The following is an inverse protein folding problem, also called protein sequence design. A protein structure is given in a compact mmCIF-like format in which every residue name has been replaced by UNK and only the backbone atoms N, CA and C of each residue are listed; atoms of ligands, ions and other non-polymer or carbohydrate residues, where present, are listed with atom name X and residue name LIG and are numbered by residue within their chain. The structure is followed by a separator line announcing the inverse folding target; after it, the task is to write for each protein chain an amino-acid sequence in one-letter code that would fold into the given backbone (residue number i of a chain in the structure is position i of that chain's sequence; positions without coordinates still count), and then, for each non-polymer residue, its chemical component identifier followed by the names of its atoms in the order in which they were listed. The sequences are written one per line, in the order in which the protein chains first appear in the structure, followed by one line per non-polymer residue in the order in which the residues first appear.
data_IF_106748479809
#
_entry.id   IF_106748479809
#
_cell.length_a   1.000
_cell.length_b   1.000
_cell.length_c   1.000
_cell.angle_alpha   90.00
_cell.angle_beta   90.00
_cell.angle_gamma   90.00
#
_symmetry.space_group_name_H-M   'P 1'
#
loop_
_entity.id
_entity.type
_entity.pdbx_description
1 polymer ?
#
# COMPACT_ATOMS: atom_id res chain seq x y z
N UNK A 1 0.35 2.93 -35.64
CA UNK A 1 -0.01 2.23 -36.72
C UNK A 1 0.28 3.24 -38.06
N UNK A 2 -0.26 4.44 -38.04
CA UNK A 2 -0.15 5.27 -39.33
C UNK A 2 1.09 5.57 -40.24
N UNK A 3 2.17 5.14 -38.94
CA UNK A 3 3.58 5.26 -39.61
C UNK A 3 3.88 4.34 -40.11
N UNK A 4 3.70 2.90 -40.00
CA UNK A 4 3.89 1.61 -40.33
C UNK A 4 3.16 1.08 -41.39
N UNK A 5 2.14 1.78 -41.93
CA UNK A 5 0.94 1.77 -42.94
C UNK A 5 1.39 2.69 -44.11
N UNK A 6 1.47 3.67 -43.80
CA UNK A 6 1.35 4.87 -44.31
C UNK A 6 2.63 5.75 -44.95
N UNK A 7 3.56 5.25 -43.96
CA UNK A 7 5.20 5.71 -44.25
C UNK A 7 5.23 7.47 -43.47
N UNK A 8 4.08 7.80 -43.10
CA UNK A 8 4.39 9.10 -42.68
C UNK A 8 3.05 9.35 -41.38
N UNK A 9 3.11 10.73 -40.88
CA UNK A 9 3.14 11.34 -39.64
C UNK A 9 2.00 12.18 -40.27
N UNK A 10 0.74 12.53 -38.98
CA UNK A 10 0.19 13.58 -39.01
C UNK A 10 1.12 14.65 -38.56
N UNK A 11 -0.17 15.90 -38.62
CA UNK A 11 0.66 16.91 -38.30
C UNK A 11 0.72 17.54 -36.34
N UNK A 12 -0.24 16.51 -36.08
CA UNK A 12 -0.42 16.65 -34.59
C UNK A 12 0.14 15.95 -33.79
N UNK A 13 0.40 14.49 -34.50
CA UNK A 13 1.74 13.46 -33.99
C UNK A 13 2.91 13.80 -33.77
N UNK A 14 3.34 13.70 -32.78
CA UNK A 14 4.91 13.79 -32.28
C UNK A 14 6.16 13.00 -32.96
N UNK A 15 7.24 13.37 -33.10
CA UNK A 15 8.16 12.76 -33.82
C UNK A 15 9.00 12.87 -35.28
N UNK A 16 9.88 11.93 -35.57
CA UNK A 16 10.52 12.97 -36.62
C UNK A 16 10.34 12.25 -38.43
N UNK A 17 9.22 11.58 -38.41
CA UNK A 17 8.73 11.17 -39.42
C UNK A 17 8.54 12.24 -40.48
N UNK A 18 8.41 12.17 -41.65
CA UNK A 18 7.33 12.98 -42.98
C UNK A 18 6.30 13.45 -42.46
N UNK A 19 5.76 14.30 -42.52
CA UNK A 19 4.19 14.91 -42.43
C UNK A 19 3.71 14.04 -43.85
N UNK A 20 2.01 13.72 -43.63
CA UNK A 20 1.78 13.26 -44.90
C UNK A 20 1.01 14.46 -46.09
N UNK A 21 1.19 13.85 -47.24
CA UNK A 21 0.94 14.88 -48.45
C UNK A 21 -0.79 14.26 -48.14
N UNK A 22 -1.27 15.75 -48.78
CA UNK A 22 -2.68 15.08 -48.80
C UNK A 22 -3.65 14.98 -49.89
N UNK A 23 -2.54 13.53 -51.11
CA UNK A 23 -2.80 12.99 -51.30
C UNK A 23 -2.91 11.26 -50.74
N UNK A 24 -2.44 11.30 -49.31
CA UNK A 24 -2.17 10.60 -48.57
C UNK A 24 -3.40 10.03 -47.30
N UNK A 25 -3.66 11.30 -47.39
CA UNK A 25 -5.16 11.23 -46.63
C UNK A 25 -6.51 10.09 -46.26
N UNK A 26 -6.38 9.20 -47.45
CA UNK A 26 -7.44 8.20 -47.66
C UNK A 26 -6.67 7.37 -46.45
N UNK A 27 -5.46 7.07 -47.03
CA UNK A 27 -4.42 5.75 -46.06
C UNK A 27 -4.56 6.39 -44.70
N UNK A 28 -4.66 7.26 -44.29
CA UNK A 28 -4.56 7.82 -42.71
C UNK A 28 -5.76 7.49 -42.38
N UNK A 29 -6.76 7.76 -42.82
CA UNK A 29 -8.18 7.56 -41.88
C UNK A 29 -8.31 6.51 -41.78
N UNK A 30 -8.23 5.64 -43.12
CA UNK A 30 -8.53 3.80 -43.10
C UNK A 30 -7.62 3.33 -42.01
N UNK A 31 -6.27 3.21 -41.71
CA UNK A 31 -5.56 3.13 -40.49
C UNK A 31 -5.82 3.72 -39.82
N UNK A 32 -6.41 4.68 -38.95
CA UNK A 32 -6.96 5.50 -37.64
C UNK A 32 -8.18 5.09 -37.72
N UNK A 33 -9.11 4.62 -38.50
CA UNK A 33 -10.36 3.85 -37.98
C UNK A 33 -10.25 2.43 -37.64
N UNK A 34 -9.05 1.72 -38.39
CA UNK A 34 -8.77 0.32 -38.17
C UNK A 34 -8.33 0.47 -36.65
N UNK A 35 -7.56 1.35 -36.20
CA UNK A 35 -6.61 1.58 -34.31
C UNK A 35 -7.74 1.66 -33.79
N UNK A 36 -8.94 2.61 -34.11
CA UNK A 36 -10.38 2.86 -33.10
C UNK A 36 -10.82 1.57 -32.93
N UNK A 37 -11.22 0.66 -34.10
CA UNK A 37 -12.32 -0.51 -34.13
C UNK A 37 -11.39 -1.52 -33.41
N UNK A 38 -10.10 -1.86 -33.30
CA UNK A 38 -8.85 -2.69 -32.54
C UNK A 38 -7.88 -2.46 -31.39
N UNK A 39 -8.19 -1.18 -30.96
CA UNK A 39 -7.83 -0.11 -30.12
C UNK A 39 -7.37 -1.27 -28.51
N UNK A 40 -8.09 -2.15 -27.82
CA UNK A 40 -8.00 -3.51 -27.38
C UNK A 40 -7.18 -4.03 -27.24
N UNK A 41 -6.79 -4.65 -28.54
CA UNK A 41 -5.52 -5.68 -28.95
C UNK A 41 -3.99 -5.07 -29.52
N UNK A 42 -4.14 -3.82 -30.07
CA UNK A 42 -2.78 -3.29 -30.86
C UNK A 42 -2.37 -2.66 -30.04
N UNK A 43 -3.24 -1.54 -28.90
CA UNK A 43 -2.54 -0.82 -28.42
C UNK A 43 -2.83 -0.85 -26.86
N UNK A 44 -2.80 -1.94 -26.06
CA UNK A 44 -3.15 -1.24 -24.25
C UNK A 44 -2.31 -0.57 -23.62
N UNK A 45 -3.04 0.63 -23.28
CA UNK A 45 -2.90 1.70 -22.52
C UNK A 45 -3.29 1.04 -21.45
N UNK A 46 -2.21 0.87 -20.24
CA UNK A 46 -2.72 0.91 -18.58
C UNK A 46 -2.70 2.12 -18.06
N UNK A 47 -3.70 2.15 -17.50
CA UNK A 47 -3.97 3.53 -16.52
C UNK A 47 -3.20 3.49 -15.65
N UNK A 48 -2.29 4.83 -15.40
CA UNK A 48 -1.84 5.41 -14.79
C UNK A 48 -1.65 6.00 -13.36
N UNK A 49 -1.23 5.18 -12.57
CA UNK A 49 -1.57 5.45 -10.99
C UNK A 49 -1.51 6.93 -10.47
N UNK A 50 -0.54 8.18 -11.11
CA UNK A 50 -1.11 9.36 -10.91
C UNK A 50 -1.96 9.97 -12.16
N UNK A 51 -3.32 9.97 -11.54
CA UNK A 51 -3.85 11.04 -13.16
C UNK A 51 -5.02 12.22 -12.45
N UNK A 52 -4.45 13.60 -12.78
CA UNK A 52 -5.30 14.46 -12.29
C UNK A 52 -6.63 14.88 -13.21
N UNK A 53 -7.95 14.73 -13.30
CA UNK A 53 -8.95 14.84 -13.38
C UNK A 53 -9.52 16.48 -13.15
N UNK A 54 -9.93 17.03 -14.28
CA UNK A 54 -10.65 17.95 -14.28
C UNK A 54 -12.01 17.80 -14.04
N UNK A 55 -12.84 18.05 -13.28
CA UNK A 55 -14.60 17.60 -13.39
C UNK A 55 -14.67 19.07 -14.05
N UNK A 56 -15.87 18.96 -15.28
CA UNK A 56 -16.49 20.26 -15.85
C UNK A 56 -17.90 20.11 -15.97
N UNK A 57 -18.09 21.57 -15.38
CA UNK A 57 -19.69 21.60 -15.19
C UNK A 57 -19.52 22.80 -16.66
N UNK A 58 -21.19 22.50 -17.24
CA UNK A 58 -21.20 24.07 -18.58
C UNK A 58 -22.43 24.47 -18.23
N UNK A 59 -22.25 26.03 -18.32
CA UNK A 59 -23.59 26.63 -18.55
C UNK A 59 -23.36 27.51 -19.72
N UNK A 60 -24.67 28.13 -20.03
CA UNK A 60 -24.36 28.86 -21.62
C UNK A 60 -25.43 30.13 -21.41
N UNK A 61 -24.97 31.10 -21.65
CA UNK A 61 -26.06 32.16 -22.24
C UNK A 61 -25.77 32.88 -23.06
N UNK A 62 -26.87 33.85 -23.80
CA UNK A 62 -26.91 34.37 -24.92
C UNK A 62 -26.31 35.46 -24.96
N UNK A 63 -25.12 35.78 -26.00
CA UNK A 63 -24.14 36.83 -25.97
C UNK A 63 -24.49 37.37 -27.79
N UNK A 64 -24.79 38.36 -27.72
CA UNK A 64 -24.52 39.78 -27.57
C UNK A 64 -26.10 39.86 -26.92
N UNK A 65 -26.64 40.79 -25.99
CA UNK A 65 -27.69 41.28 -25.84
C UNK A 65 -27.85 42.11 -26.85
N UNK A 66 -29.36 42.63 -27.12
CA UNK A 66 -29.81 44.12 -27.98
C UNK A 66 -28.85 45.23 -27.98
N UNK A 67 -28.56 45.67 -26.87
CA UNK A 67 -27.61 46.85 -26.88
C UNK A 67 -26.15 46.37 -26.19
N UNK A 68 -25.48 45.51 -26.20
CA UNK A 68 -24.47 45.01 -26.04
C UNK A 68 -23.71 44.87 -27.47
N UNK A 69 -24.94 44.07 -28.20
CA UNK A 69 -24.63 44.16 -29.67
C UNK A 69 -24.38 45.59 -30.65
N UNK A 70 -25.07 46.36 -29.92
CA UNK A 70 -25.00 47.46 -30.90
C UNK A 70 -23.33 48.81 -30.18
N UNK A 71 -23.30 48.19 -29.40
CA UNK A 71 -21.59 48.72 -28.77
C UNK A 71 -20.42 47.71 -28.92
N UNK A 72 -20.83 46.46 -29.08
CA UNK A 72 -20.02 45.67 -29.67
C UNK A 72 -19.37 45.92 -31.71
N UNK A 73 -20.82 46.01 -31.99
CA UNK A 73 -20.50 46.90 -33.83
C UNK A 73 -20.11 47.45 -34.30
N UNK A 74 -19.92 48.76 -33.06
CA UNK A 74 -19.18 50.45 -33.56
C UNK A 74 -17.74 49.53 -32.70
N UNK A 75 -17.66 48.77 -31.80
CA UNK A 75 -16.12 48.64 -31.53
C UNK A 75 -15.39 47.68 -32.34
N UNK A 76 -16.16 47.10 -33.13
CA UNK A 76 -15.35 45.83 -33.97
C UNK A 76 -15.50 46.27 -35.61
N UNK A 77 -16.02 46.97 -35.77
CA UNK A 77 -16.40 47.55 -36.96
C UNK A 77 -17.42 46.33 -37.58
N UNK A 78 -18.09 45.89 -37.31
CA UNK A 78 -19.05 44.58 -37.95
C UNK A 78 -19.84 44.99 -37.83
N UNK A 79 -21.22 44.15 -38.65
CA UNK A 79 -22.51 44.04 -38.60
C UNK A 79 -23.30 43.84 -37.02
N UNK A 80 -24.20 43.89 -36.41
CA UNK A 80 -24.85 43.10 -35.62
C UNK A 80 -24.67 42.35 -35.86
N UNK A 81 -25.42 41.24 -36.87
CA UNK A 81 -25.53 39.83 -37.05
C UNK A 81 -24.50 39.51 -37.07
N UNK A 82 -23.06 39.93 -37.90
CA UNK A 82 -21.84 39.43 -37.55
C UNK A 82 -21.47 39.14 -36.72
N UNK A 83 -21.66 39.67 -35.34
CA UNK A 83 -21.33 39.64 -33.94
C UNK A 83 -21.73 38.73 -32.93
N UNK A 84 -23.55 38.62 -33.27
CA UNK A 84 -24.47 37.40 -33.17
C UNK A 84 -23.72 35.90 -33.53
N UNK A 85 -23.53 36.07 -34.66
CA UNK A 85 -23.05 34.65 -35.18
C UNK A 85 -21.53 33.99 -34.87
N UNK A 86 -20.59 35.06 -34.66
CA UNK A 86 -19.11 34.69 -34.39
C UNK A 86 -18.53 35.21 -33.03
N UNK A 87 -19.36 36.09 -32.52
CA UNK A 87 -18.98 36.09 -31.00
C UNK A 87 -19.40 35.11 -29.93
N UNK A 88 -18.33 34.45 -29.38
CA UNK A 88 -18.22 33.79 -28.05
C UNK A 88 -17.24 34.39 -26.73
N UNK A 89 -17.96 34.34 -25.73
CA UNK A 89 -16.93 34.25 -24.23
C UNK A 89 -16.79 33.05 -24.06
N UNK A 90 -15.70 32.77 -23.20
CA UNK A 90 -15.18 31.43 -23.20
C UNK A 90 -15.17 31.63 -21.69
N UNK A 91 -15.51 31.86 -20.48
CA UNK A 91 -15.09 31.57 -19.14
C UNK A 91 -14.87 30.03 -18.80
N UNK A 92 -13.62 29.86 -18.19
CA UNK A 92 -12.86 28.93 -17.34
C UNK A 92 -12.40 29.28 -15.89
N UNK A 93 -13.42 28.57 -14.58
CA UNK A 93 -12.91 28.84 -13.57
C UNK A 93 -13.24 27.81 -12.67
N UNK A 94 -12.87 27.64 -11.54
CA UNK A 94 -13.05 26.85 -10.54
C UNK A 94 -14.20 26.94 -9.76
N UNK A 95 -15.18 26.30 -9.44
CA UNK A 95 -16.00 26.37 -8.56
C UNK A 95 -15.80 27.05 -7.08
N UNK A 96 -14.91 26.06 -6.53
CA UNK A 96 -14.05 26.36 -5.41
C UNK A 96 -12.69 25.87 -5.33
N UNK A 97 -12.30 26.44 -4.45
CA UNK A 97 -10.62 26.11 -4.27
C UNK A 97 -10.31 24.19 -3.67
N UNK A 98 -11.45 23.83 -3.85
CA UNK A 98 -11.38 22.42 -3.30
C UNK A 98 -10.93 21.46 -4.23
N UNK A 99 -10.03 20.56 -3.83
CA UNK A 99 -9.29 19.51 -4.77
C UNK A 99 -9.86 17.60 -4.05
N UNK A 100 -10.27 17.35 -5.26
CA UNK A 100 -10.91 15.71 -4.15
C UNK A 100 -9.76 14.81 -4.64
N UNK A 101 -9.20 14.17 -3.56
CA UNK A 101 -8.20 13.04 -3.84
C UNK A 101 -9.05 11.80 -3.49
N UNK A 102 -8.47 11.39 -4.48
CA UNK A 102 -8.92 9.60 -4.81
C UNK A 102 -8.12 8.66 -4.82
N UNK A 103 -7.77 8.06 -3.51
CA UNK A 103 -6.36 7.12 -3.10
C UNK A 103 -6.98 5.79 -3.41
N UNK A 104 -6.08 4.69 -3.76
CA UNK A 104 -6.29 3.36 -3.15
C UNK A 104 -5.21 2.99 -2.65
N UNK A 105 -6.21 2.48 -1.42
CA UNK A 105 -5.24 1.73 -0.44
C UNK A 105 -5.44 0.17 -0.86
N UNK A 106 -4.34 -0.49 -0.22
CA UNK A 106 -4.86 -2.26 -0.07
C UNK A 106 -5.78 -2.34 0.83
N UNK A 107 -6.86 -3.04 0.61
CA UNK A 107 -7.63 -3.35 1.87
C UNK A 107 -6.89 -4.10 2.58
N UNK A 108 -5.68 -5.12 2.34
CA UNK A 108 -5.38 -6.00 3.23
C UNK A 108 -3.60 -5.74 3.36
N UNK A 109 -2.61 -5.56 4.57
CA UNK A 109 -1.70 -5.29 4.78
C UNK A 109 -0.69 -6.72 5.61
N UNK A 110 0.76 -6.53 4.51
CA UNK A 110 1.48 -8.00 5.65
C UNK A 110 1.38 -7.75 7.19
N UNK A 111 1.11 -6.74 7.37
CA UNK A 111 0.60 -6.21 9.07
C UNK A 111 -0.57 -6.71 9.28
N UNK A 112 -1.73 -6.43 8.66
CA UNK A 112 -3.04 -7.19 8.89
C UNK A 112 -3.04 -8.47 8.79
N UNK A 113 -2.32 -9.34 7.66
CA UNK A 113 -2.37 -11.11 8.12
C UNK A 113 -1.80 -11.22 9.36
N UNK A 114 -0.25 -10.63 9.31
CA UNK A 114 0.35 -11.53 11.00
C UNK A 114 -0.46 -11.37 11.76
N UNK A 115 -1.26 -9.23 12.00
CA UNK A 115 -2.56 -9.93 12.97
C UNK A 115 -3.03 -10.62 12.97
N UNK A 116 -3.89 -11.14 11.79
CA UNK A 116 -5.10 -12.41 12.01
C UNK A 116 -4.73 -13.52 12.70
N UNK A 117 -3.62 -13.73 11.75
CA UNK A 117 -2.54 -15.01 12.23
C UNK A 117 -2.34 -15.31 13.60
N UNK A 118 -1.64 -13.72 14.34
CA UNK A 118 -1.29 -14.30 15.74
C UNK A 118 -2.23 -13.47 16.29
N UNK A 119 -3.52 -12.99 15.79
CA UNK A 119 -4.73 -13.02 16.82
C UNK A 119 -5.46 -14.06 17.16
N UNK A 120 -5.97 -14.60 15.72
CA UNK A 120 -6.36 -16.27 16.22
C UNK A 120 -5.42 -17.11 16.90
N UNK A 121 -4.09 -17.45 16.78
CA UNK A 121 -3.81 -18.35 17.35
C UNK A 121 -3.24 -17.85 18.82
N UNK A 122 -3.28 -16.45 19.22
CA UNK A 122 -3.18 -16.19 20.44
C UNK A 122 -4.61 -16.08 21.00
N UNK A 123 -5.79 -16.08 20.81
CA UNK A 123 -6.75 -16.76 21.37
C UNK A 123 -7.15 -17.85 21.06
N UNK A 124 -6.91 -18.55 20.42
CA UNK A 124 -7.44 -20.23 20.89
C UNK A 124 -6.51 -20.93 21.37
N UNK A 125 -5.12 -20.84 20.93
CA UNK A 125 -4.27 -21.69 21.69
C UNK A 125 -3.78 -20.95 22.98
N UNK A 126 -3.85 -20.34 23.19
CA UNK A 126 -2.61 -18.88 23.83
C UNK A 126 -1.39 -19.02 23.50
N UNK A 127 -0.93 -19.96 22.46
CA UNK A 127 0.59 -19.36 21.68
C UNK A 127 0.91 -17.83 21.28
N UNK A 128 1.78 -17.74 21.47
CA UNK A 128 3.14 -16.51 21.41
C UNK A 128 4.30 -17.26 20.45
N UNK A 129 4.73 -15.80 19.92
CA UNK A 129 6.11 -16.26 19.10
C UNK A 129 7.06 -16.37 19.80
N UNK A 130 6.91 -16.56 21.34
CA UNK A 130 7.92 -17.19 22.38
C UNK A 130 7.67 -18.65 22.69
N UNK A 131 6.23 -19.04 22.44
CA UNK A 131 6.10 -20.27 22.79
C UNK A 131 6.67 -21.26 21.25
N UNK A 132 6.55 -20.45 20.45
CA UNK A 132 7.36 -21.35 18.75
C UNK A 132 8.67 -21.29 18.95
N UNK A 133 9.05 -20.50 19.23
CA UNK A 133 10.89 -20.34 19.34
C UNK A 133 11.53 -21.43 20.65
N UNK A 134 10.47 -21.44 21.47
CA UNK A 134 10.40 -22.62 22.75
C UNK A 134 10.76 -23.88 22.18
N UNK A 135 9.47 -24.29 21.60
CA UNK A 135 9.41 -25.41 20.95
C UNK A 135 10.28 -25.45 19.71
N UNK A 136 11.34 -24.71 18.84
CA UNK A 136 12.15 -24.75 18.38
C UNK A 136 13.26 -25.07 18.84
N UNK A 137 13.48 -24.33 19.97
CA UNK A 137 15.02 -24.66 20.53
C UNK A 137 14.78 -26.20 21.14
N UNK A 138 13.60 -26.43 21.60
CA UNK A 138 13.85 -27.80 22.65
C UNK A 138 13.70 -28.95 21.22
N UNK A 139 13.44 -28.79 19.86
CA UNK A 139 13.62 -29.59 18.67
C UNK A 139 14.99 -29.53 18.66
N UNK A 140 15.63 -28.26 18.01
CA UNK A 140 17.09 -28.00 18.48
C UNK A 140 17.89 -28.95 18.91
N UNK A 141 17.46 -28.95 20.44
CA UNK A 141 18.45 -29.96 21.37
C UNK A 141 17.93 -31.26 21.35
N UNK A 142 16.88 -31.73 20.79
CA UNK A 142 16.80 -32.66 20.44
C UNK A 142 16.73 -33.51 19.66
N UNK A 143 17.11 -32.90 18.57
CA UNK A 143 17.64 -33.35 17.28
C UNK A 143 19.55 -33.29 17.35
N UNK A 144 20.12 -32.44 18.13
CA UNK A 144 21.65 -32.49 18.57
C UNK A 144 21.81 -33.90 19.48
N UNK A 145 20.80 -33.61 20.36
CA UNK A 145 20.60 -35.02 21.27
C UNK A 145 21.11 -36.19 20.69
N UNK A 146 20.05 -36.28 19.50
CA UNK A 146 19.94 -37.82 19.02
C UNK A 146 20.79 -37.96 17.47
N UNK A 147 21.26 -36.75 17.27
CA UNK A 147 22.62 -36.93 16.05
C UNK A 147 24.18 -37.27 16.90
N UNK A 148 24.35 -36.90 18.32
CA UNK A 148 25.20 -37.03 18.86
C UNK A 148 25.16 -38.52 19.90
N UNK A 149 24.03 -38.92 19.92
CA UNK A 149 23.75 -40.46 20.24
C UNK A 149 23.94 -41.49 18.58
N UNK A 150 23.48 -40.92 18.19
CA UNK A 150 24.12 -41.44 16.30
C UNK A 150 25.44 -41.59 15.99
N UNK A 151 26.03 -40.49 16.42
CA UNK A 151 27.77 -40.30 16.37
C UNK A 151 28.28 -40.61 17.78
N UNK A 152 27.90 -41.30 18.86
CA UNK A 152 28.76 -41.87 19.54
C UNK A 152 28.89 -43.62 19.44
N UNK A 153 30.05 -43.68 18.76
CA UNK A 153 30.13 -45.11 19.04
C UNK A 153 30.64 -45.54 20.28
N UNK A 154 29.84 -46.62 20.66
CA UNK A 154 30.14 -47.39 21.85
C UNK A 154 31.86 -47.72 22.48
N UNK A 155 31.98 -47.07 23.60
CA UNK A 155 33.49 -47.03 23.61
C UNK A 155 33.26 -48.08 24.83
N UNK A 156 33.69 -49.46 24.09
CA UNK A 156 33.48 -50.51 25.09
C UNK A 156 34.58 -50.36 26.57
N UNK A 157 34.49 -51.43 27.40
CA UNK A 157 35.03 -51.45 28.61
C UNK A 157 36.38 -51.78 28.26
N UNK A 158 37.10 -51.29 29.15
CA UNK A 158 38.27 -51.75 29.57
C UNK A 158 38.71 -52.30 31.12
N UNK A 159 37.83 -53.83 31.43
CA UNK A 159 38.89 -53.65 32.72
C UNK A 159 40.40 -54.59 32.38
N UNK A 160 40.71 -54.65 33.91
CA UNK A 160 41.74 -55.36 33.85
C UNK A 160 43.27 -55.13 34.27
N UNK A 161 43.81 -54.45 35.32
CA UNK A 161 44.45 -55.50 36.08
C UNK A 161 44.97 -54.36 37.12
N UNK A 162 45.03 -55.07 38.41
CA UNK A 162 45.75 -54.33 39.67
C UNK A 162 47.14 -55.42 39.73
N UNK A 163 48.29 -54.76 40.33
CA UNK A 163 48.63 -55.10 42.03
C UNK A 163 48.70 -54.57 43.00
N UNK A 164 48.08 -54.91 44.17
CA UNK A 164 48.42 -54.63 45.72
C UNK A 164 49.88 -54.04 46.22
N UNK A 165 50.19 -52.58 46.88
CA UNK A 165 50.19 -53.15 48.42
C UNK A 165 50.48 -51.58 48.66
N UNK A 166 50.22 -51.47 49.84
CA UNK A 166 51.04 -50.44 50.58
C UNK A 166 50.66 -48.89 50.69
N UNK A 167 50.93 -48.67 52.42
CA UNK A 167 49.72 -47.60 52.96
C UNK A 167 50.32 -46.07 53.24
N UNK A 168 49.65 -45.05 53.43
CA UNK A 168 49.67 -43.44 53.40
C UNK A 168 50.24 -42.70 52.19
N UNK A 169 49.55 -41.59 52.23
CA UNK A 169 49.79 -41.31 53.22
C UNK A 169 48.54 -39.48 52.17
N UNK A 170 48.06 -38.82 52.86
CA UNK A 170 47.67 -37.28 52.81
C UNK A 170 48.34 -36.44 52.88
N UNK A 171 48.14 -36.15 51.13
CA UNK A 171 49.06 -34.63 50.75
C UNK A 171 48.52 -33.76 50.90
N UNK A 172 48.62 -32.53 51.90
CA UNK A 172 48.06 -31.64 51.86
C UNK A 172 48.89 -30.78 51.68
N UNK A 173 49.13 -29.88 50.67
CA UNK A 173 49.71 -27.78 50.37
C UNK A 173 48.37 -27.30 49.85
N UNK A 174 47.98 -26.37 50.99
CA UNK A 174 48.55 -24.92 51.35
C UNK A 174 47.97 -23.95 50.08
N UNK A 175 46.94 -23.26 49.89
CA UNK A 175 47.30 -22.17 50.46
C UNK A 175 47.79 -21.01 49.86
N UNK A 176 46.08 -20.38 49.13
CA UNK A 176 46.62 -18.90 48.61
C UNK A 176 45.43 -18.07 48.71
N UNK A 177 44.94 -17.58 50.02
CA UNK A 177 44.12 -16.20 49.95
C UNK A 177 44.11 -15.04 49.56
N UNK A 178 43.29 -14.33 48.87
CA UNK A 178 43.47 -12.77 49.19
C UNK A 178 41.69 -12.68 49.10
N UNK A 179 41.24 -11.71 50.23
CA UNK A 179 40.00 -10.87 50.03
C UNK A 179 40.76 -9.75 50.80
N UNK A 180 39.70 -9.02 51.40
CA UNK A 180 38.02 -8.35 50.51
C UNK A 180 38.33 -7.35 50.13
N UNK A 181 37.17 -6.39 49.55
CA UNK A 181 36.59 -4.80 49.92
C UNK A 181 34.99 -5.16 50.53
N UNK A 182 34.80 -4.58 51.45
CA UNK A 182 32.98 -4.61 51.95
C UNK A 182 32.62 -2.91 51.95
N UNK A 183 31.09 -2.94 52.17
CA UNK A 183 30.40 -1.66 52.44
C UNK A 183 29.26 -1.01 51.84
N UNK A 184 28.44 -1.18 51.86
CA UNK A 184 27.13 -0.66 52.54
C UNK A 184 26.38 -1.23 52.48
N UNK A 185 25.78 -1.29 53.66
CA UNK A 185 24.27 -1.82 54.11
C UNK A 185 23.31 -0.96 54.50
N UNK A 186 21.60 -1.51 53.88
CA UNK A 186 20.65 -1.04 54.59
C UNK A 186 19.33 -1.45 54.53
N UNK A 187 18.52 -2.71 55.45
CA UNK A 187 17.24 -3.24 55.42
C UNK A 187 16.26 -2.15 56.22
N UNK A 188 14.94 -2.22 56.34
CA UNK A 188 13.96 -3.00 55.97
C UNK A 188 12.83 -2.21 56.14
N UNK A 189 11.32 -3.15 55.88
CA UNK A 189 10.16 -3.13 56.24
C UNK A 189 8.95 -2.23 55.58
N UNK A 190 7.77 -2.64 55.53
CA UNK A 190 6.32 -2.01 55.46
C UNK A 190 5.41 -2.26 54.08
N UNK A 191 4.42 -3.13 54.01
CA UNK A 191 3.18 -3.26 55.02
C UNK A 191 1.68 -2.53 53.85
N UNK A 192 1.41 -4.01 53.50
CA UNK A 192 -0.18 -3.34 52.76
C UNK A 192 -1.24 -2.15 52.45
N UNK A 193 -1.42 -2.51 51.67
CA UNK A 193 -3.13 -1.50 51.49
C UNK A 193 -3.65 -2.03 50.14
N UNK A 194 -4.81 -2.78 50.41
CA UNK A 194 -6.07 -3.19 49.56
C UNK A 194 -7.29 -2.36 49.14
N UNK A 195 -7.61 -1.99 48.31
CA UNK A 195 -9.42 -1.23 47.91
C UNK A 195 -9.16 0.11 47.36
N UNK A 196 -9.98 0.45 46.60
CA UNK A 196 -11.06 1.28 46.37
C UNK A 196 -11.43 1.75 45.08
N UNK A 197 -12.67 1.06 43.84
CA UNK A 197 -13.46 1.42 43.43
C UNK A 197 -14.88 1.84 43.53
N UNK A 198 -15.35 3.22 43.57
CA UNK A 198 -15.97 3.54 42.00
C UNK A 198 -16.23 4.97 41.42
N UNK A 199 -16.44 5.26 40.13
CA UNK A 199 -17.79 5.35 39.49
C UNK A 199 -17.98 6.08 38.04
N UNK A 200 -18.64 5.57 37.27
CA UNK A 200 -18.83 5.99 36.19
C UNK A 200 -18.84 7.32 35.54
N UNK A 201 -18.58 7.56 34.05
CA UNK A 201 -19.70 8.47 33.35
C UNK A 201 -19.57 7.86 32.11
N UNK A 202 -20.60 7.69 31.34
CA UNK A 202 -21.12 7.66 30.10
C UNK A 202 -22.27 8.49 29.41
N UNK A 203 -22.27 8.70 28.26
CA UNK A 203 -23.86 9.03 27.91
C UNK A 203 -23.86 8.03 26.13
N UNK A 204 -24.82 7.66 26.10
CA UNK A 204 -25.76 6.75 25.14
C UNK A 204 -26.04 7.24 23.79
N UNK A 205 -26.08 6.79 22.31
CA UNK A 205 -27.18 6.93 21.95
C UNK A 205 -26.83 6.21 20.74
N UNK A 206 -27.45 5.54 19.97
CA UNK A 206 -27.62 5.02 18.09
C UNK A 206 -28.25 5.79 17.50
N UNK A 207 -28.44 5.15 16.19
CA UNK A 207 -28.51 4.08 15.18
C UNK A 207 -28.16 3.82 14.05
N UNK A 208 -27.81 2.71 13.19
CA UNK A 208 -27.64 2.63 11.53
C UNK A 208 -28.69 3.10 11.09
N UNK A 209 -28.41 3.01 9.69
CA UNK A 209 -29.36 2.87 8.30
C UNK A 209 -29.27 1.71 7.57
N UNK A 210 -30.09 0.80 7.21
CA UNK A 210 -30.23 0.29 6.06
C UNK A 210 -30.65 0.95 4.46
N UNK A 211 -29.75 0.41 3.47
CA UNK A 211 -29.87 0.74 2.28
C UNK A 211 -30.69 0.92 1.30
N UNK A 212 -31.28 2.25 0.95
CA UNK A 212 -32.30 2.51 -0.19
C UNK A 212 -31.62 1.57 -1.93
N UNK A 213 -32.85 1.16 -2.54
CA UNK A 213 -32.72 0.93 -3.58
C UNK A 213 -32.61 1.77 -4.25
N UNK A 214 -31.21 2.40 -5.44
CA UNK A 214 -31.37 3.15 -6.78
C UNK A 214 -30.95 1.87 -7.70
N UNK A 215 -32.48 1.90 -8.33
CA UNK A 215 -31.84 2.18 -10.05
C UNK A 215 -30.50 1.64 -11.12
N UNK A 216 -30.25 1.00 -11.55
CA UNK A 216 -29.40 0.46 -12.91
C UNK A 216 -29.14 1.62 -13.46
N UNK A 217 -28.00 2.27 -13.77
CA UNK A 217 -27.47 2.90 -14.61
C UNK A 217 -25.83 3.56 -14.47
N UNK A 218 -25.31 2.90 -14.92
CA UNK A 218 -24.14 3.24 -15.28
C UNK A 218 -22.75 2.03 -14.78
N UNK A 219 -22.57 0.85 -14.96
CA UNK A 219 -21.16 -0.01 -14.97
C UNK A 219 -20.24 0.72 -15.05
N UNK A 220 -18.86 1.25 -14.40
CA UNK A 220 -17.90 2.09 -15.18
C UNK A 220 -17.45 3.00 -14.76
N UNK A 221 -17.92 3.82 -13.19
CA UNK A 221 -16.87 5.25 -13.22
C UNK A 221 -15.75 4.49 -12.13
N UNK A 222 -16.23 3.45 -11.21
CA UNK A 222 -14.91 2.85 -10.06
C UNK A 222 -14.01 2.20 -10.85
N UNK A 223 -14.28 0.94 -11.70
CA UNK A 223 -13.09 0.44 -11.99
C UNK A 223 -12.14 1.38 -13.03
N UNK A 224 -12.23 2.25 -13.57
CA UNK A 224 -11.05 3.48 -13.78
C UNK A 224 -10.37 3.70 -13.20
N UNK A 225 -10.10 3.80 -11.74
CA UNK A 225 -9.44 3.94 -10.66
C UNK A 225 -8.04 3.10 -10.73
N UNK A 226 -8.36 1.37 -11.02
CA UNK A 226 -7.49 0.38 -10.63
C UNK A 226 -6.29 0.57 -12.06
N UNK A 227 -4.86 0.30 -10.31
CA UNK A 227 -3.75 0.82 -10.74
C UNK A 227 -2.94 -0.17 -10.42
#
# INVERSE_FOLDING_TARGET
VVIRVCKCRMVHMPGTADICPPSKISCVDKALAQLQKNSGDTCPCETPCNLTRYGKELSMVKIPSKGSARYLSRKYDKSEDYIRDNFLVLDIFFEALNYETIEQKKAYDVAGLLGDIGGQMGLFIGASILTVLEILDYIYEVIKHRLQRLLRPQKEEKKTKQPTTTVATVGLEEMKAKEPDDMTRSHPEGAYANTILPNHHQPHLHPHPHPHHHRAGRHGVFEDFAC
#
